data_IF_706936571976
#
_entry.id   IF_706936571976
#
_cell.length_a   1.000
_cell.length_b   1.000
_cell.length_c   1.000
_cell.angle_alpha   90.00
_cell.angle_beta   90.00
_cell.angle_gamma   90.00
#
_symmetry.space_group_name_H-M   'P 1'
#
loop_
_entity.id
_entity.type
_entity.pdbx_description
1 polymer ?
#
# COMPACT_ATOMS: atom_id res chain seq x y z
N UNK A 1 -47.31 -0.20 -1.43
CA UNK A 1 -47.02 -0.79 -2.54
C UNK A 1 -45.67 0.38 -2.95
N UNK A 2 -44.29 -0.03 -2.98
CA UNK A 2 -43.24 0.55 -2.84
C UNK A 2 -42.56 0.94 -4.42
N UNK A 3 -42.16 1.84 -4.25
CA UNK A 3 -42.09 2.57 -6.34
C UNK A 3 -40.13 2.23 -6.00
N UNK A 4 -39.52 2.51 -6.95
CA UNK A 4 -38.39 2.79 -7.11
C UNK A 4 -37.91 3.70 -8.21
N UNK A 5 -36.95 4.71 -7.89
CA UNK A 5 -36.61 5.26 -9.33
C UNK A 5 -35.60 4.64 -9.73
N UNK A 6 -35.42 4.45 -11.25
CA UNK A 6 -34.38 3.73 -11.80
C UNK A 6 -33.25 4.93 -12.20
N UNK A 7 -31.86 4.44 -12.26
CA UNK A 7 -30.99 5.02 -12.86
C UNK A 7 -30.02 4.49 -13.33
N UNK A 8 -29.19 5.04 -14.18
CA UNK A 8 -28.33 4.73 -15.49
C UNK A 8 -26.87 4.14 -14.87
N UNK A 9 -25.86 3.64 -15.84
CA UNK A 9 -24.67 3.44 -15.10
C UNK A 9 -24.07 4.24 -14.63
N UNK A 10 -23.94 6.03 -15.10
CA UNK A 10 -23.45 7.24 -14.77
C UNK A 10 -24.13 7.50 -13.16
N UNK A 11 -25.17 7.09 -12.83
CA UNK A 11 -25.99 7.40 -11.64
C UNK A 11 -27.04 8.39 -11.32
N UNK A 12 -26.92 8.84 -12.50
CA UNK A 12 -28.48 9.44 -13.17
C UNK A 12 -29.72 8.82 -13.40
N UNK A 13 -30.54 9.74 -12.92
CA UNK A 13 -31.49 9.32 -12.78
C UNK A 13 -32.67 8.90 -14.18
N UNK A 14 -33.05 8.14 -14.30
CA UNK A 14 -33.26 7.93 -15.90
C UNK A 14 -35.19 8.67 -16.49
N UNK A 15 -35.34 9.21 -15.20
CA UNK A 15 -37.28 9.72 -15.72
C UNK A 15 -38.07 8.13 -15.00
N UNK A 16 -37.47 6.44 -15.54
CA UNK A 16 -38.37 5.41 -15.43
C UNK A 16 -38.28 5.66 -13.98
N UNK A 17 -39.74 4.45 -13.60
CA UNK A 17 -39.90 3.88 -12.21
C UNK A 17 -40.30 2.04 -12.58
N UNK A 18 -40.13 1.93 -11.44
CA UNK A 18 -40.07 0.59 -11.05
C UNK A 18 -41.36 0.17 -9.69
N UNK A 19 -42.35 -0.49 -10.06
CA UNK A 19 -42.86 -1.07 -8.86
C UNK A 19 -42.09 -2.84 -8.15
N UNK A 20 -42.33 -2.33 -6.69
CA UNK A 20 -41.44 -3.86 -6.19
C UNK A 20 -42.57 -4.56 -5.94
N UNK A 21 -42.12 -5.73 -6.51
CA UNK A 21 -43.22 -6.98 -6.23
C UNK A 21 -41.80 -7.88 -5.58
N UNK A 22 -42.52 -8.84 -5.37
CA UNK A 22 -41.69 -10.47 -5.16
C UNK A 22 -40.98 -10.90 -5.76
N UNK A 23 -39.54 -10.90 -5.85
CA UNK A 23 -38.00 -11.55 -6.77
C UNK A 23 -38.50 -10.22 -7.96
N UNK A 24 -39.06 -9.13 -8.45
CA UNK A 24 -38.88 -8.38 -9.12
C UNK A 24 -37.72 -7.35 -9.98
N UNK A 25 -37.15 -7.48 -9.15
CA UNK A 25 -35.44 -6.38 -9.26
C UNK A 25 -34.66 -7.33 -10.48
N UNK A 26 -35.01 -8.55 -10.91
CA UNK A 26 -34.11 -9.82 -11.75
C UNK A 26 -35.04 -8.91 -12.86
N UNK A 27 -36.41 -8.47 -12.93
CA UNK A 27 -36.52 -8.01 -13.97
C UNK A 27 -36.89 -6.46 -15.03
N UNK A 28 -35.84 -6.01 -14.18
CA UNK A 28 -35.14 -4.70 -14.78
C UNK A 28 -34.54 -4.75 -15.71
N UNK A 29 -34.81 -3.89 -16.56
CA UNK A 29 -34.23 -3.31 -17.52
C UNK A 29 -32.60 -3.43 -17.59
N UNK A 30 -31.94 -4.14 -18.58
CA UNK A 30 -30.66 -3.99 -18.53
C UNK A 30 -29.99 -2.36 -18.89
N UNK A 31 -28.90 -2.12 -18.08
CA UNK A 31 -28.00 -0.76 -17.97
C UNK A 31 -29.45 0.10 -16.94
N UNK A 32 -30.40 -0.17 -16.28
CA UNK A 32 -30.96 -0.03 -15.77
C UNK A 32 -30.79 -0.50 -14.10
N UNK A 33 -30.76 0.71 -12.89
CA UNK A 33 -30.86 0.18 -11.89
C UNK A 33 -31.70 0.85 -10.28
N UNK A 34 -31.74 0.33 -9.62
CA UNK A 34 -32.24 0.88 -8.38
C UNK A 34 -31.66 1.36 -7.22
N UNK A 35 -31.59 2.08 -6.76
CA UNK A 35 -30.68 3.16 -5.65
C UNK A 35 -30.96 1.68 -4.41
N UNK A 36 -29.83 1.37 -3.82
CA UNK A 36 -29.71 0.50 -2.10
C UNK A 36 -28.82 1.16 -1.30
N UNK A 37 -29.71 0.97 -0.65
CA UNK A 37 -28.66 1.77 0.64
C UNK A 37 -27.79 0.76 1.51
N UNK A 38 -27.23 0.63 2.64
CA UNK A 38 -25.96 -0.04 3.17
C UNK A 38 -25.48 0.60 4.07
N UNK A 39 -25.94 0.69 5.64
CA UNK A 39 -25.66 1.18 6.35
C UNK A 39 -24.79 0.33 7.63
N UNK A 40 -23.45 0.57 8.02
CA UNK A 40 -22.24 -0.10 8.88
C UNK A 40 -22.55 0.78 10.07
N UNK A 41 -23.20 0.31 11.16
CA UNK A 41 -23.11 1.02 12.87
C UNK A 41 -22.35 0.92 13.42
N UNK A 42 -21.21 1.70 13.95
CA UNK A 42 -20.39 2.21 14.99
C UNK A 42 -20.78 2.54 16.61
N UNK A 43 -20.40 1.98 17.41
CA UNK A 43 -20.67 2.64 18.60
C UNK A 43 -19.40 3.17 18.96
N UNK A 44 -19.57 4.38 19.63
CA UNK A 44 -18.30 5.58 20.38
C UNK A 44 -17.57 4.45 21.00
N UNK A 45 -17.83 3.44 21.46
CA UNK A 45 -17.03 2.56 22.43
C UNK A 45 -16.12 1.86 21.32
N UNK A 46 -16.33 1.60 19.83
CA UNK A 46 -15.49 0.56 18.95
C UNK A 46 -15.86 -0.45 18.32
N UNK A 47 -17.34 -0.63 19.19
CA UNK A 47 -18.21 -2.24 18.33
C UNK A 47 -19.09 -1.47 17.89
N UNK A 48 -19.75 -2.84 16.80
CA UNK A 48 -20.41 -2.61 15.77
C UNK A 48 -21.57 -3.39 16.48
N UNK A 49 -22.71 -2.64 15.35
CA UNK A 49 -24.26 -3.29 16.07
C UNK A 49 -24.08 -4.54 14.08
N UNK A 50 -24.37 -5.91 14.73
CA UNK A 50 -25.31 -6.66 13.58
C UNK A 50 -26.59 -6.99 13.90
N UNK A 51 -27.49 -7.41 13.19
CA UNK A 51 -28.59 -8.11 13.30
C UNK A 51 -28.98 -9.27 12.55
N UNK A 52 -30.25 -10.26 12.61
CA UNK A 52 -30.45 -11.05 12.50
C UNK A 52 -31.50 -10.97 11.52
N UNK A 53 -31.47 -11.25 9.85
CA UNK A 53 -32.99 -10.66 9.67
C UNK A 53 -34.10 -11.71 9.62
N UNK A 54 -34.99 -11.63 9.49
CA UNK A 54 -36.41 -12.16 9.59
C UNK A 54 -36.78 -13.24 8.60
N UNK A 55 -37.27 -14.33 9.39
CA UNK A 55 -37.59 -15.22 8.37
C UNK A 55 -38.34 -15.58 7.07
N UNK A 56 -38.94 -14.04 6.71
CA UNK A 56 -39.93 -13.80 5.98
C UNK A 56 -39.36 -12.87 5.05
N UNK A 57 -38.03 -12.63 5.26
CA UNK A 57 -37.38 -11.33 3.73
C UNK A 57 -36.95 -12.47 2.98
N UNK A 58 -37.48 -11.68 1.61
CA UNK A 58 -37.11 -12.43 -0.05
C UNK A 58 -35.75 -13.10 -0.08
N UNK A 59 -34.48 -12.20 0.30
CA UNK A 59 -33.57 -12.74 0.51
C UNK A 59 -32.65 -13.15 1.56
N UNK A 60 -32.20 -13.47 1.67
CA UNK A 60 -30.97 -14.19 2.71
C UNK A 60 -31.75 -14.46 4.52
N UNK A 61 -33.03 -15.03 4.52
CA UNK A 61 -34.29 -15.22 5.60
C UNK A 61 -33.36 -16.15 7.05
N UNK A 62 -33.45 -15.35 7.71
CA UNK A 62 -32.38 -15.68 9.10
C UNK A 62 -30.78 -15.80 9.23
N UNK A 63 -30.74 -14.96 8.22
CA UNK A 63 -29.27 -14.73 8.30
C UNK A 63 -28.53 -13.62 8.87
N UNK A 64 -27.19 -13.57 9.54
CA UNK A 64 -26.42 -12.21 10.26
C UNK A 64 -26.37 -11.34 9.11
N UNK A 65 -26.48 -9.99 9.35
CA UNK A 65 -26.17 -9.07 8.37
C UNK A 65 -25.33 -7.69 9.30
N UNK A 66 -24.16 -7.43 8.77
CA UNK A 66 -23.69 -6.24 9.75
C UNK A 66 -24.13 -4.68 9.63
N UNK A 67 -24.91 -4.71 8.10
CA UNK A 67 -25.81 -3.78 7.67
C UNK A 67 -26.84 -3.54 8.09
N UNK A 68 -27.74 -2.69 8.13
CA UNK A 68 -28.94 -2.15 8.46
C UNK A 68 -29.06 -1.62 6.71
N UNK A 69 -30.21 -1.66 6.11
CA UNK A 69 -30.51 -1.34 5.16
C UNK A 69 -31.26 -1.72 4.05
N UNK A 70 -31.95 -0.87 2.90
CA UNK A 70 -33.09 -1.06 2.04
C UNK A 70 -32.95 -0.08 0.92
N UNK A 71 -34.29 -0.26 0.02
CA UNK A 71 -34.23 0.29 -1.52
C UNK A 71 -34.74 1.76 -0.78
N UNK A 72 -34.47 2.56 -2.08
CA UNK A 72 -34.64 3.89 -1.81
C UNK A 72 -36.04 4.30 -2.74
N UNK A 73 -37.24 5.12 -1.67
CA UNK A 73 -38.21 5.11 -2.63
C UNK A 73 -38.16 6.21 -3.76
N UNK A 74 -39.51 6.26 -4.28
CA UNK A 74 -39.21 7.21 -5.25
C UNK A 74 -39.56 8.78 -4.94
N UNK A 75 -38.42 9.68 -5.60
CA UNK A 75 -37.75 10.49 -4.85
C UNK A 75 -37.10 11.00 -3.81
N UNK A 76 -36.38 9.61 -3.09
CA UNK A 76 -35.59 9.60 -2.24
C UNK A 76 -34.05 9.71 -2.49
N UNK A 77 -33.46 10.92 -1.72
CA UNK A 77 -32.00 10.58 -1.85
C UNK A 77 -31.59 10.45 -0.94
N UNK A 78 -29.91 9.71 -1.68
CA UNK A 78 -29.39 8.23 -1.05
C UNK A 78 -29.44 8.62 0.53
N UNK A 79 -28.75 9.06 0.98
CA UNK A 79 -28.72 9.72 2.81
C UNK A 79 -30.14 9.74 3.53
N UNK A 80 -30.99 9.99 2.73
CA UNK A 80 -32.45 10.28 3.38
C UNK A 80 -33.18 8.64 3.70
N UNK A 81 -32.78 8.07 2.53
CA UNK A 81 -32.83 6.55 2.45
C UNK A 81 -31.93 5.82 3.56
N UNK A 82 -31.08 6.25 3.42
CA UNK A 82 -29.78 5.16 4.98
C UNK A 82 -30.61 5.85 5.78
N UNK A 83 -31.12 7.37 6.36
CA UNK A 83 -31.10 7.46 7.48
C UNK A 83 -32.70 6.20 7.99
N UNK A 84 -33.93 6.55 6.84
CA UNK A 84 -35.20 6.06 7.32
C UNK A 84 -35.02 4.75 7.30
N UNK A 85 -33.92 3.80 6.03
CA UNK A 85 -33.62 2.08 6.74
C UNK A 85 -33.34 2.26 7.86
N UNK A 86 -32.58 2.93 8.56
CA UNK A 86 -31.29 2.51 10.09
C UNK A 86 -32.51 2.71 10.98
N UNK A 87 -33.61 3.68 10.86
CA UNK A 87 -34.40 3.89 11.61
C UNK A 87 -35.50 3.27 11.72
N UNK A 88 -36.14 2.19 10.41
CA UNK A 88 -37.26 0.93 10.29
C UNK A 88 -36.00 -0.04 10.86
N UNK A 89 -35.15 -0.43 10.51
CA UNK A 89 -34.78 -1.74 10.44
C UNK A 89 -34.37 -2.03 12.12
N UNK A 90 -33.81 -0.78 13.00
CA UNK A 90 -33.26 -0.69 14.37
C UNK A 90 -33.66 0.47 15.42
N UNK A 91 -34.71 1.38 15.00
CA UNK A 91 -34.93 2.45 15.70
C UNK A 91 -33.75 3.44 16.07
N UNK A 92 -32.51 3.06 15.63
CA UNK A 92 -31.40 3.84 15.53
C UNK A 92 -31.19 5.36 14.65
N UNK A 93 -30.79 6.52 15.24
CA UNK A 93 -30.31 7.66 15.22
C UNK A 93 -28.92 7.79 14.94
N UNK A 94 -28.56 7.49 13.69
CA UNK A 94 -27.06 8.25 13.90
C UNK A 94 -26.58 9.28 14.08
N UNK A 95 -25.46 9.79 14.33
CA UNK A 95 -25.02 11.41 14.38
C UNK A 95 -24.28 11.71 12.93
N UNK A 96 -23.41 10.76 13.06
CA UNK A 96 -22.46 10.66 11.47
C UNK A 96 -22.62 9.95 10.79
N UNK A 97 -22.57 10.44 9.47
CA UNK A 97 -22.58 9.39 8.21
C UNK A 97 -21.78 9.33 7.17
N UNK A 98 -20.33 8.97 7.36
CA UNK A 98 -19.24 8.91 6.24
C UNK A 98 -20.05 8.23 4.62
N UNK A 99 -19.74 8.35 3.58
CA UNK A 99 -19.79 7.57 2.93
C UNK A 99 -18.88 6.99 2.25
N UNK A 100 -18.62 5.49 2.32
CA UNK A 100 -17.45 4.08 2.57
C UNK A 100 -17.42 3.54 1.29
N UNK A 101 -18.31 3.96 0.35
CA UNK A 101 -18.21 3.09 -0.61
C UNK A 101 -19.26 3.44 -1.64
N UNK A 102 -19.23 3.18 -3.35
CA UNK A 102 -21.07 3.41 -4.03
C UNK A 102 -20.17 2.34 -5.31
N UNK A 103 -21.04 1.78 -5.50
CA UNK A 103 -20.81 0.77 -5.90
C UNK A 103 -21.67 0.00 -7.09
N UNK A 104 -21.85 -1.04 -8.16
CA UNK A 104 -22.72 -1.70 -8.89
C UNK A 104 -23.01 -3.06 -9.38
N UNK A 105 -24.65 -3.43 -9.44
CA UNK A 105 -24.20 -4.75 -9.72
C UNK A 105 -25.48 -5.09 -10.78
N UNK A 106 -24.66 -5.35 -11.81
CA UNK A 106 -25.61 -6.00 -13.18
C UNK A 106 -26.92 -7.09 -12.87
N UNK A 107 -26.05 -7.88 -11.85
CA UNK A 107 -26.72 -9.57 -11.55
C UNK A 107 -28.11 -8.79 -10.71
N UNK A 108 -27.96 -7.72 -9.96
CA UNK A 108 -29.73 -7.37 -9.24
C UNK A 108 -30.02 -5.89 -9.79
N UNK A 109 -29.91 -5.09 -10.24
CA UNK A 109 -29.70 -3.92 -10.76
C UNK A 109 -29.66 -2.65 -9.65
N UNK A 110 -28.51 -3.15 -9.23
CA UNK A 110 -28.71 -2.16 -8.06
C UNK A 110 -27.63 -1.06 -7.94
N UNK A 111 -27.62 -0.27 -7.52
CA UNK A 111 -26.68 1.14 -7.58
C UNK A 111 -26.39 1.34 -5.92
N UNK A 112 -25.33 0.81 -4.93
CA UNK A 112 -25.43 0.61 -3.39
C UNK A 112 -24.76 1.81 -3.06
N UNK A 113 -24.93 2.89 -1.92
CA UNK A 113 -24.74 3.96 -1.25
C UNK A 113 -24.29 3.36 -0.04
N UNK A 114 -23.05 2.73 0.30
CA UNK A 114 -22.76 2.33 1.91
C UNK A 114 -22.30 3.69 2.82
N UNK A 115 -22.60 3.43 4.15
CA UNK A 115 -22.19 4.51 4.75
C UNK A 115 -21.59 4.06 5.82
N UNK A 116 -20.71 4.10 6.56
CA UNK A 116 -20.61 4.20 8.36
C UNK A 116 -21.33 5.43 9.10
N UNK A 117 -21.98 4.60 9.95
CA UNK A 117 -23.04 5.54 10.89
C UNK A 117 -22.19 5.64 12.25
N UNK A 118 -22.14 6.43 12.74
CA UNK A 118 -21.36 6.81 14.37
C UNK A 118 -22.87 7.32 14.82
N UNK A 119 -22.87 6.26 16.27
CA UNK A 119 -23.78 6.71 17.02
C UNK A 119 -23.51 6.16 18.83
N UNK A 120 -23.66 7.36 19.68
CA UNK A 120 -23.52 7.38 20.92
C UNK A 120 -24.58 6.34 21.73
N UNK A 121 -26.06 6.10 20.81
CA UNK A 121 -27.35 5.84 21.55
C UNK A 121 -26.99 4.62 22.73
N UNK A 122 -28.15 4.65 23.53
CA UNK A 122 -27.79 4.05 24.08
C UNK A 122 -28.02 1.94 23.86
N UNK A 123 -26.90 1.38 24.09
CA UNK A 123 -27.06 -0.35 23.04
C UNK A 123 -28.45 -0.96 23.26
N UNK A 124 -29.43 -0.96 24.38
CA UNK A 124 -30.82 -1.39 24.60
C UNK A 124 -31.23 -0.48 24.09
N UNK A 125 -31.36 0.70 23.42
CA UNK A 125 -32.52 1.44 22.69
C UNK A 125 -32.69 0.69 20.94
N UNK A 126 -31.81 -0.32 20.48
CA UNK A 126 -31.73 -0.96 19.57
C UNK A 126 -33.41 -1.44 19.42
N UNK A 127 -34.85 -1.15 18.49
CA UNK A 127 -35.64 -1.61 18.66
C UNK A 127 -35.73 -2.20 17.06
N UNK A 128 -35.97 -3.62 16.75
CA UNK A 128 -36.29 -4.51 16.02
C UNK A 128 -37.55 -4.35 15.15
N UNK A 129 -37.54 -4.44 13.77
CA UNK A 129 -38.81 -4.29 13.44
C UNK A 129 -39.35 -5.63 13.14
N UNK A 130 -40.56 -6.18 13.40
CA UNK A 130 -41.31 -7.46 12.94
C UNK A 130 -41.05 -7.91 10.90
N UNK A 131 -41.00 -8.64 10.54
CA UNK A 131 -40.93 -8.73 8.82
C UNK A 131 -39.49 -7.99 8.44
N UNK A 132 -38.46 -7.58 9.42
CA UNK A 132 -37.03 -7.12 8.83
C UNK A 132 -36.07 -7.73 9.93
N UNK A 133 -36.08 -7.76 10.84
CA UNK A 133 -34.88 -7.86 11.76
C UNK A 133 -35.36 -8.39 13.14
N UNK A 134 -34.50 -9.67 13.58
CA UNK A 134 -35.28 -10.69 14.45
C UNK A 134 -34.56 -10.85 16.44
N UNK A 135 -32.82 -10.26 15.92
CA UNK A 135 -32.23 -10.34 16.77
C UNK A 135 -30.96 -9.53 16.46
N UNK A 136 -30.21 -9.16 17.54
CA UNK A 136 -29.26 -7.88 17.16
C UNK A 136 -28.53 -8.19 18.45
N UNK A 137 -27.10 -7.44 18.22
CA UNK A 137 -25.70 -8.15 18.99
C UNK A 137 -24.64 -6.71 18.63
N UNK A 138 -24.18 -6.43 19.65
CA UNK A 138 -23.08 -5.11 19.31
C UNK A 138 -21.67 -5.95 19.68
N UNK A 139 -20.72 -6.37 18.70
CA UNK A 139 -19.66 -7.04 18.75
C UNK A 139 -18.51 -5.80 18.53
N UNK A 140 -17.48 -6.48 19.36
CA UNK A 140 -15.99 -5.61 19.01
C UNK A 140 -15.79 -6.38 17.41
N UNK A 141 -14.38 -4.83 17.43
CA UNK A 141 -13.72 -5.35 15.88
C UNK A 141 -13.39 -6.92 15.68
N UNK A 142 -13.03 -7.78 16.92
CA UNK A 142 -12.77 -9.37 16.87
C UNK A 142 -14.35 -9.42 16.00
N UNK A 143 -15.21 -9.33 17.08
CA UNK A 143 -16.05 -10.13 16.80
C UNK A 143 -16.75 -9.69 15.32
N UNK A 144 -16.86 -8.57 15.06
CA UNK A 144 -16.86 -8.41 13.30
C UNK A 144 -16.48 -9.27 12.35
N UNK A 145 -15.26 -9.44 12.56
CA UNK A 145 -13.79 -10.24 11.62
C UNK A 145 -14.29 -11.65 11.69
N UNK A 146 -14.54 -12.01 12.91
CA UNK A 146 -15.31 -13.33 12.95
C UNK A 146 -16.72 -13.40 12.49
N UNK A 147 -17.62 -12.81 12.37
CA UNK A 147 -18.89 -12.55 11.45
C UNK A 147 -18.40 -12.80 10.52
N UNK A 148 -17.86 -11.66 9.34
CA UNK A 148 -17.12 -11.50 8.35
C UNK A 148 -16.95 -13.11 7.51
N UNK A 149 -16.29 -13.35 8.35
CA UNK A 149 -15.56 -14.80 8.08
C UNK A 149 -16.11 -15.84 8.10
N UNK A 150 -17.48 -15.93 8.93
CA UNK A 150 -18.35 -17.04 9.41
C UNK A 150 -19.11 -17.29 8.03
N UNK A 151 -19.35 -18.76 7.83
CA UNK A 151 -20.47 -19.40 7.39
C UNK A 151 -21.82 -18.63 7.00
N UNK A 152 -22.23 -18.18 8.18
CA UNK A 152 -23.25 -17.31 8.18
C UNK A 152 -23.84 -16.01 7.94
N UNK A 153 -22.62 -15.42 7.20
CA UNK A 153 -22.79 -14.15 7.16
C UNK A 153 -22.78 -14.00 5.45
N UNK A 154 -23.99 -12.54 5.15
CA UNK A 154 -24.17 -12.34 3.82
C UNK A 154 -23.02 -12.25 2.93
N UNK A 155 -22.09 -12.88 2.21
CA UNK A 155 -20.48 -12.40 1.57
C UNK A 155 -20.81 -10.95 0.62
N UNK A 156 -22.00 -11.29 -0.18
CA UNK A 156 -22.01 -10.17 -1.20
C UNK A 156 -22.04 -8.60 -0.58
N UNK A 157 -22.31 -8.36 0.91
CA UNK A 157 -22.50 -6.87 1.70
C UNK A 157 -21.21 -7.20 2.45
N UNK A 158 -20.86 -7.92 3.03
CA UNK A 158 -19.20 -7.91 3.03
C UNK A 158 -18.46 -7.13 2.10
N UNK A 159 -18.72 -7.88 0.73
CA UNK A 159 -17.94 -7.65 -0.19
C UNK A 159 -17.74 -6.33 -1.16
N UNK A 160 -18.96 -5.95 -0.88
CA UNK A 160 -19.47 -4.38 -0.87
C UNK A 160 -18.71 -3.36 -0.11
N UNK A 161 -18.17 -3.71 1.16
CA UNK A 161 -17.66 -3.25 2.54
C UNK A 161 -16.39 -3.30 2.74
N UNK A 162 -15.69 -4.30 1.43
CA UNK A 162 -14.37 -4.99 1.60
C UNK A 162 -13.40 -4.21 2.22
N UNK A 163 -13.37 -3.24 1.08
CA UNK A 163 -12.02 -1.68 2.09
C UNK A 163 -12.67 -1.17 3.60
N UNK A 164 -13.30 -1.22 3.51
CA UNK A 164 -13.52 -0.72 5.13
C UNK A 164 -13.90 -1.80 6.25
N UNK A 165 -13.99 -3.12 5.90
CA UNK A 165 -13.88 -4.18 6.55
C UNK A 165 -12.49 -4.98 7.11
N UNK A 166 -11.51 -4.29 6.07
CA UNK A 166 -9.99 -4.71 5.94
C UNK A 166 -9.49 -3.36 6.50
N UNK A 167 -9.77 -2.44 6.43
CA UNK A 167 -9.42 -1.60 7.57
C UNK A 167 -9.63 -1.87 9.12
N UNK A 168 -10.78 -2.07 9.52
CA UNK A 168 -11.02 -3.14 10.63
C UNK A 168 -10.38 -3.97 11.39
N UNK A 169 -10.19 -5.01 10.20
CA UNK A 169 -9.05 -6.19 10.25
C UNK A 169 -7.40 -5.97 10.87
N UNK A 170 -7.36 -4.79 10.34
CA UNK A 170 -5.71 -4.12 10.47
C UNK A 170 -5.94 -3.72 11.89
N UNK A 171 -6.72 -2.82 12.06
CA UNK A 171 -7.11 -2.15 13.18
C UNK A 171 -6.89 -3.17 14.78
N UNK A 172 -8.11 -3.98 14.54
CA UNK A 172 -7.93 -5.34 15.08
C UNK A 172 -6.34 -5.53 15.58
N UNK A 173 -5.67 -5.91 14.06
CA UNK A 173 -4.06 -6.76 14.28
C UNK A 173 -2.99 -5.80 14.84
N UNK A 174 -3.62 -4.44 14.63
CA UNK A 174 -2.67 -3.39 15.47
C UNK A 174 -2.85 -3.16 17.12
N UNK A 175 -3.92 -3.17 17.33
CA UNK A 175 -4.57 -2.94 19.17
C UNK A 175 -3.85 -4.02 19.37
N UNK A 176 -2.94 -5.26 19.47
CA UNK A 176 -3.07 -6.59 19.92
C UNK A 176 -1.44 -6.31 19.88
N UNK A 177 -1.07 -5.53 19.11
CA UNK A 177 0.61 -5.25 19.18
C UNK A 177 1.23 -4.30 20.74
N UNK A 178 2.23 -4.75 21.36
CA UNK A 178 2.59 -4.04 22.34
C UNK A 178 3.35 -2.41 21.88
N UNK A 179 3.01 -1.58 22.90
CA UNK A 179 3.46 -0.28 22.26
C UNK A 179 5.25 -0.43 22.21
N UNK A 180 5.30 0.61 21.13
CA UNK A 180 6.89 0.80 21.19
C UNK A 180 7.64 1.14 22.02
N UNK A 181 8.96 0.60 21.84
CA UNK A 181 9.30 1.23 23.46
C UNK A 181 9.70 2.83 23.21
N UNK A 182 9.60 3.37 22.12
CA UNK A 182 10.05 4.46 21.74
C UNK A 182 8.99 5.43 21.92
N UNK A 183 7.36 5.07 22.11
CA UNK A 183 5.90 5.75 22.43
C UNK A 183 6.12 6.85 23.00
N UNK A 184 6.79 6.45 24.19
CA UNK A 184 6.74 7.80 24.99
C UNK A 184 8.59 8.96 24.64
N UNK A 185 8.69 8.89 23.86
CA UNK A 185 9.65 9.95 23.52
C UNK A 185 9.15 10.58 21.68
N UNK A 186 7.63 10.15 21.23
CA UNK A 186 6.90 11.21 20.20
C UNK A 186 7.11 12.54 20.63
N UNK A 187 7.38 13.39 19.93
CA UNK A 187 7.35 14.78 20.19
C UNK A 187 5.79 15.11 20.54
N UNK A 188 5.88 16.52 21.46
CA UNK A 188 4.15 16.89 21.60
C UNK A 188 3.72 17.48 20.39
N UNK A 189 2.52 16.89 19.87
CA UNK A 189 1.79 17.18 18.56
C UNK A 189 2.42 16.67 17.82
N UNK A 190 3.17 15.59 17.68
CA UNK A 190 3.48 14.30 16.34
C UNK A 190 2.13 13.48 16.74
N UNK A 191 2.37 12.12 16.00
CA UNK A 191 1.60 11.27 15.93
C UNK A 191 2.13 9.91 14.99
N UNK A 192 1.92 9.05 15.20
CA UNK A 192 2.01 7.64 14.56
C UNK A 192 1.41 7.52 13.57
N UNK A 193 1.52 7.35 12.48
CA UNK A 193 0.63 7.16 11.23
C UNK A 193 0.93 5.26 10.97
N UNK A 194 0.02 4.17 10.73
CA UNK A 194 -0.11 3.14 10.68
C UNK A 194 0.10 2.67 8.92
N UNK A 195 -0.11 3.84 8.23
CA UNK A 195 -0.19 3.37 7.01
C UNK A 195 0.60 4.09 5.86
N UNK A 196 1.57 3.84 5.16
CA UNK A 196 1.96 4.59 4.14
C UNK A 196 1.10 5.66 3.52
N UNK A 197 1.30 7.11 3.21
CA UNK A 197 0.10 7.82 2.66
C UNK A 197 0.08 7.72 1.23
N UNK A 198 1.05 6.70 0.09
CA UNK A 198 1.05 6.98 -1.36
C UNK A 198 0.30 5.64 -1.52
N UNK A 199 -0.47 5.84 -2.68
CA UNK A 199 -1.07 4.31 -3.07
C UNK A 199 -0.35 3.27 -3.16
N UNK A 200 -0.61 1.87 -3.26
CA UNK A 200 0.07 0.96 -3.75
C UNK A 200 -0.30 -0.07 -4.74
N UNK A 201 -0.32 -0.90 -5.35
CA UNK A 201 -0.13 -1.84 -6.48
C UNK A 201 -1.68 -0.78 -7.49
N UNK A 202 -1.20 -0.01 -7.88
CA UNK A 202 -2.29 0.93 -8.74
C UNK A 202 -1.53 1.03 -10.00
N UNK A 203 -0.67 0.69 -10.76
CA UNK A 203 0.24 0.62 -12.15
C UNK A 203 1.31 -0.63 -12.33
N UNK A 204 1.19 -1.77 -11.29
CA UNK A 204 1.59 -2.58 -11.64
C UNK A 204 1.64 -3.23 -13.18
N UNK A 205 0.83 -3.22 -13.86
CA UNK A 205 0.50 -3.16 -15.11
C UNK A 205 1.44 -2.79 -16.27
N UNK A 206 1.87 -1.83 -15.75
CA UNK A 206 3.20 -0.88 -16.48
C UNK A 206 4.21 -1.62 -16.04
N UNK A 207 4.74 -2.80 -15.49
CA UNK A 207 5.89 -3.32 -15.41
C UNK A 207 5.59 -4.82 -16.14
N UNK A 208 6.28 -4.85 -17.21
CA UNK A 208 6.87 -6.30 -17.56
C UNK A 208 7.25 -7.32 -16.90
N UNK A 209 6.78 -8.80 -17.05
CA UNK A 209 7.24 -9.32 -16.42
C UNK A 209 7.67 -10.70 -17.16
N UNK A 210 8.87 -11.01 -16.16
CA UNK A 210 9.83 -11.87 -17.02
C UNK A 210 10.46 -13.20 -16.17
N UNK A 211 11.06 -14.15 -16.42
CA UNK A 211 12.37 -15.03 -16.07
C UNK A 211 12.89 -14.72 -16.52
N UNK A 212 13.96 -15.69 -15.97
CA UNK A 212 15.79 -15.30 -16.05
C UNK A 212 16.11 -17.10 -15.60
N UNK A 213 17.00 -17.52 -16.64
CA UNK A 213 17.57 -18.69 -16.24
C UNK A 213 18.92 -18.17 -15.61
N UNK A 214 19.70 -18.24 -14.62
CA UNK A 214 20.82 -18.02 -14.69
C UNK A 214 21.82 -19.35 -15.19
N UNK A 215 23.18 -19.73 -15.65
CA UNK A 215 23.87 -20.62 -16.19
C UNK A 215 24.20 -21.71 -14.31
N UNK A 216 23.90 -21.10 -13.63
CA UNK A 216 23.71 -21.54 -12.35
C UNK A 216 22.56 -22.91 -11.93
N UNK A 217 21.61 -22.46 -13.06
CA UNK A 217 20.78 -22.78 -12.67
C UNK A 217 19.63 -22.27 -11.43
N UNK A 218 20.08 -21.00 -11.23
CA UNK A 218 19.15 -20.52 -10.01
C UNK A 218 18.04 -19.76 -11.34
N UNK A 219 16.54 -19.78 -11.21
CA UNK A 219 15.89 -19.17 -11.86
C UNK A 219 15.23 -18.10 -11.13
N UNK A 220 14.96 -16.79 -11.68
CA UNK A 220 14.71 -15.13 -11.31
C UNK A 220 13.50 -15.29 -11.84
N UNK A 221 12.38 -14.62 -11.30
CA UNK A 221 11.40 -13.91 -11.64
C UNK A 221 11.64 -12.67 -11.59
N UNK A 222 11.54 -11.88 -12.51
CA UNK A 222 11.99 -9.59 -12.80
C UNK A 222 11.00 -9.15 -13.12
N UNK A 223 11.00 -7.63 -13.15
CA UNK A 223 10.00 -7.22 -14.00
C UNK A 223 10.99 -5.75 -14.16
N UNK A 224 10.22 -5.16 -14.97
CA UNK A 224 10.92 -3.79 -16.25
C UNK A 224 9.84 -3.16 -16.03
N UNK A 225 10.24 -1.75 -16.71
CA UNK A 225 9.78 -0.51 -17.03
C UNK A 225 10.79 0.10 -17.81
N UNK A 226 9.83 0.25 -19.35
CA UNK A 226 10.64 0.91 -20.57
C UNK A 226 10.01 2.19 -20.42
N UNK A 227 10.79 3.23 -20.23
CA UNK A 227 10.55 5.09 -20.43
C UNK A 227 9.93 5.09 -21.60
N UNK A 228 10.37 4.13 -22.85
CA UNK A 228 10.52 4.45 -24.47
C UNK A 228 9.16 4.07 -24.94
N UNK A 229 8.77 2.96 -23.73
CA UNK A 229 7.46 2.37 -24.63
C UNK A 229 6.15 3.22 -23.90
N UNK A 230 6.56 3.94 -23.03
CA UNK A 230 5.53 5.32 -22.22
C UNK A 230 5.95 6.69 -22.36
N UNK A 231 6.48 7.05 -23.73
CA UNK A 231 6.52 8.29 -24.62
C UNK A 231 8.03 8.93 -24.58
N UNK A 232 8.78 8.23 -23.77
CA UNK A 232 10.44 8.98 -23.68
C UNK A 232 10.93 8.54 -25.12
N UNK A 233 12.00 9.40 -25.79
CA UNK A 233 12.32 9.20 -26.28
C UNK A 233 13.74 8.21 -27.11
N UNK A 234 13.78 7.55 -27.59
CA UNK A 234 14.81 5.97 -28.19
C UNK A 234 16.23 6.57 -28.00
N UNK A 235 16.20 7.99 -28.50
CA UNK A 235 17.80 8.92 -28.43
C UNK A 235 18.25 9.47 -27.22
N UNK A 236 16.98 9.27 -26.16
CA UNK A 236 17.93 9.80 -24.70
C UNK A 236 18.43 8.94 -23.86
N UNK A 237 19.61 9.54 -23.08
CA UNK A 237 20.31 8.46 -22.02
C UNK A 237 19.53 8.28 -20.12
N UNK A 238 18.81 7.56 -20.17
CA UNK A 238 18.01 7.88 -18.76
C UNK A 238 18.94 6.76 -17.82
N UNK A 239 18.33 7.12 -16.78
CA UNK A 239 19.39 5.72 -15.65
C UNK A 239 18.58 4.81 -15.85
N UNK A 240 18.99 3.68 -14.82
CA UNK A 240 18.82 2.54 -14.98
C UNK A 240 18.24 2.19 -13.31
N UNK A 241 17.19 2.18 -13.09
CA UNK A 241 16.69 1.59 -11.44
C UNK A 241 16.51 0.31 -11.33
N UNK A 242 17.83 -0.06 -10.38
CA UNK A 242 17.41 -1.55 -9.79
C UNK A 242 17.11 -1.62 -8.48
N UNK A 243 16.10 -2.28 -8.43
CA UNK A 243 15.64 -2.36 -6.94
C UNK A 243 15.66 -3.55 -6.59
N UNK A 244 15.79 -4.09 -5.18
CA UNK A 244 16.28 -5.17 -4.33
C UNK A 244 15.31 -4.76 -2.99
N UNK A 245 14.30 -6.17 -2.51
CA UNK A 245 13.24 -5.91 -1.83
C UNK A 245 14.50 -6.48 -0.59
N UNK A 246 13.16 -6.21 0.62
CA UNK A 246 13.64 -7.15 1.75
C UNK A 246 13.55 -8.22 1.97
N UNK A 247 13.56 -9.51 3.09
CA UNK A 247 13.63 -10.32 3.41
C UNK A 247 11.92 -10.52 3.97
N UNK A 248 11.33 -11.52 3.06
CA UNK A 248 9.73 -11.68 3.07
C UNK A 248 8.48 -11.39 1.95
N UNK A 249 9.46 -9.81 1.10
CA UNK A 249 8.63 -9.79 0.18
C UNK A 249 8.24 -10.43 -0.77
N UNK A 250 8.96 -10.97 -0.90
CA UNK A 250 8.36 -12.04 -2.03
C UNK A 250 7.51 -12.92 -2.09
N UNK A 251 6.98 -12.99 -1.19
CA UNK A 251 5.44 -13.85 -0.49
C UNK A 251 4.21 -13.34 -0.97
N UNK A 252 4.37 -11.75 -1.24
CA UNK A 252 3.14 -11.10 -1.65
C UNK A 252 3.28 -10.85 -3.27
N UNK A 253 3.83 -11.86 -4.02
CA UNK A 253 3.63 -11.87 -5.39
C UNK A 253 4.31 -10.37 -6.34
N UNK A 254 2.75 -10.17 -7.15
CA UNK A 254 3.45 -8.85 -7.82
C UNK A 254 3.36 -7.47 -7.07
N UNK A 255 3.12 -7.52 -5.89
CA UNK A 255 3.01 -6.32 -5.03
C UNK A 255 4.61 -6.12 -4.33
N UNK A 256 5.20 -7.03 -4.53
CA UNK A 256 6.75 -6.87 -4.21
C UNK A 256 7.54 -5.85 -4.88
N UNK A 257 6.66 -5.40 -6.08
CA UNK A 257 7.07 -3.93 -6.84
C UNK A 257 6.64 -3.00 -6.06
N UNK A 258 6.23 -2.64 -5.25
CA UNK A 258 5.31 -1.50 -4.17
C UNK A 258 6.63 -1.87 -3.10
N UNK A 259 6.66 -2.77 -2.50
CA UNK A 259 7.72 -3.08 -1.23
C UNK A 259 9.44 -2.86 -1.56
N UNK A 260 9.67 -2.55 -2.82
CA UNK A 260 10.55 -2.23 -2.98
C UNK A 260 11.50 -0.47 -2.96
N UNK A 261 10.50 0.13 -3.07
CA UNK A 261 9.74 0.91 -3.88
C UNK A 261 9.71 1.59 -5.49
N UNK A 262 9.98 0.72 -5.95
CA UNK A 262 10.09 0.82 -7.41
C UNK A 262 8.19 1.21 -8.17
N UNK A 263 7.61 0.73 -7.87
CA UNK A 263 5.89 1.46 -8.12
C UNK A 263 6.05 2.66 -8.53
N UNK A 264 6.44 3.83 -7.44
CA UNK A 264 6.25 5.01 -7.29
C UNK A 264 7.10 5.69 -8.86
N UNK A 265 8.36 4.80 -8.37
CA UNK A 265 9.31 5.49 -9.82
C UNK A 265 8.36 5.28 -11.18
N UNK A 266 7.65 4.61 -11.53
CA UNK A 266 7.12 4.22 -12.59
C UNK A 266 5.79 5.51 -12.77
N UNK A 267 5.55 6.32 -12.16
CA UNK A 267 4.70 7.43 -12.17
C UNK A 267 5.00 8.35 -13.07
N UNK A 268 4.31 8.70 -13.53
CA UNK A 268 4.12 9.38 -14.58
C UNK A 268 4.51 11.45 -13.86
N UNK A 269 4.37 11.14 -12.88
CA UNK A 269 5.16 12.45 -12.05
C UNK A 269 6.92 12.47 -11.86
N UNK A 270 7.39 10.98 -11.52
CA UNK A 270 8.68 10.98 -11.34
C UNK A 270 9.41 10.40 -12.55
N UNK A 271 8.93 9.74 -13.16
CA UNK A 271 9.05 9.87 -14.63
C UNK A 271 9.76 11.07 -15.17
N UNK A 272 8.36 12.18 -15.34
CA UNK A 272 8.66 13.59 -15.27
C UNK A 272 9.91 13.82 -14.92
N UNK A 273 10.17 13.90 -13.49
CA UNK A 273 10.65 14.90 -12.41
C UNK A 273 12.30 14.43 -13.42
N UNK A 274 12.67 13.24 -13.06
CA UNK A 274 14.09 12.59 -13.74
C UNK A 274 14.13 12.87 -14.79
N UNK A 275 13.43 13.02 -15.39
CA UNK A 275 13.35 13.29 -17.30
C UNK A 275 13.40 11.48 -17.94
N UNK A 276 12.67 10.53 -17.35
CA UNK A 276 12.76 9.66 -17.89
C UNK A 276 13.63 8.37 -17.42
N UNK A 277 13.60 7.24 -17.01
CA UNK A 277 14.00 6.25 -15.81
C UNK A 277 13.49 4.64 -16.63
N UNK A 278 14.66 3.67 -16.93
CA UNK A 278 14.70 2.48 -16.71
C UNK A 278 14.34 1.83 -15.29
N UNK A 279 13.74 0.60 -14.74
CA UNK A 279 13.21 0.05 -13.80
C UNK A 279 13.61 -1.74 -14.16
N UNK A 280 14.12 -2.33 -12.92
CA UNK A 280 14.45 -3.35 -13.26
C UNK A 280 14.12 -4.17 -11.55
N UNK A 281 13.57 -4.70 -11.42
CA UNK A 281 12.95 -5.36 -10.13
C UNK A 281 12.89 -6.55 -10.16
N UNK A 282 14.21 -7.47 -9.79
CA UNK A 282 14.73 -8.95 -9.44
C UNK A 282 13.74 -9.03 -8.37
N UNK A 283 13.34 -10.34 -8.51
CA UNK A 283 12.98 -11.35 -7.33
C UNK A 283 13.46 -12.53 -6.73
N UNK A 284 13.79 -12.25 -5.46
CA UNK A 284 14.48 -13.50 -4.48
C UNK A 284 13.03 -14.64 -4.48
N UNK A 285 13.67 -15.53 -4.45
CA UNK A 285 12.86 -16.88 -4.57
C UNK A 285 12.99 -17.06 -2.70
N UNK A 286 12.07 -16.79 -2.20
CA UNK A 286 11.93 -16.71 -1.03
C UNK A 286 11.13 -18.26 -0.41
N UNK A 287 11.64 -18.69 0.70
CA UNK A 287 10.95 -19.86 1.21
C UNK A 287 11.07 -19.77 2.92
N UNK A 288 9.81 -20.75 3.45
CA UNK A 288 9.76 -20.55 4.62
C UNK A 288 10.43 -22.13 4.71
N UNK A 289 11.23 -22.69 5.77
CA UNK A 289 11.80 -23.10 5.93
C UNK A 289 10.71 -24.20 7.21
N UNK A 290 11.54 -25.34 7.37
CA UNK A 290 10.30 -26.18 8.54
C UNK A 290 10.51 -25.46 9.60
N UNK A 291 10.99 -24.39 10.36
CA UNK A 291 11.18 -23.73 11.48
C UNK A 291 10.24 -22.58 11.04
N UNK A 292 9.37 -22.32 10.01
CA UNK A 292 8.99 -21.00 9.24
C UNK A 292 9.86 -19.89 9.46
N UNK A 293 11.46 -19.97 9.18
CA UNK A 293 11.93 -18.82 8.79
C UNK A 293 12.16 -18.74 7.55
N UNK A 294 12.28 -17.51 7.40
CA UNK A 294 12.49 -16.78 5.35
C UNK A 294 13.37 -17.30 5.21
N UNK A 295 14.18 -18.14 4.24
CA UNK A 295 15.07 -18.52 3.61
C UNK A 295 15.24 -18.17 2.05
N UNK A 296 16.14 -18.14 1.33
CA UNK A 296 16.22 -17.73 -0.13
C UNK A 296 16.17 -16.17 -0.89
N UNK A 297 16.08 -15.26 0.85
CA UNK A 297 16.67 -14.14 0.24
C UNK A 297 17.82 -13.82 -0.67
N UNK A 298 18.07 -12.48 -0.78
CA UNK A 298 19.52 -11.86 -1.64
C UNK A 298 19.92 -12.29 -0.60
N UNK A 299 20.70 -13.19 -0.72
CA UNK A 299 22.19 -13.68 0.03
C UNK A 299 23.34 -13.48 -1.31
N UNK A 300 24.77 -14.21 -0.72
CA UNK A 300 26.23 -14.24 -1.85
C UNK A 300 25.59 -15.37 -3.00
N UNK A 301 24.57 -16.06 -2.39
CA UNK A 301 24.42 -17.08 -3.58
C UNK A 301 23.71 -16.42 -4.80
N UNK A 302 23.11 -15.04 -4.71
CA UNK A 302 22.14 -14.37 -5.91
C UNK A 302 23.66 -13.19 -6.30
N UNK A 303 24.57 -13.42 -5.99
CA UNK A 303 25.36 -12.55 -6.56
C UNK A 303 25.67 -12.26 -8.06
N UNK A 304 26.16 -13.64 -8.70
CA UNK A 304 26.23 -13.65 -9.93
C UNK A 304 24.73 -14.07 -10.90
N UNK A 305 24.18 -14.66 -10.66
CA UNK A 305 23.06 -14.75 -11.40
C UNK A 305 22.16 -13.41 -11.23
N UNK A 306 21.81 -12.86 -10.39
CA UNK A 306 22.15 -11.24 -10.47
C UNK A 306 22.28 -9.78 -11.33
N UNK A 307 23.83 -10.33 -11.00
CA UNK A 307 24.51 -9.39 -12.20
C UNK A 307 24.38 -9.89 -13.15
N UNK A 308 24.79 -11.10 -13.67
CA UNK A 308 23.81 -11.54 -15.40
C UNK A 308 22.79 -11.08 -15.82
N UNK A 309 21.94 -11.15 -14.70
CA UNK A 309 20.37 -11.12 -15.50
C UNK A 309 19.96 -9.44 -15.31
N UNK A 310 20.80 -7.97 -14.49
CA UNK A 310 21.00 -7.18 -14.90
C UNK A 310 21.28 -6.61 -15.83
N UNK A 311 22.88 -7.52 -15.99
CA UNK A 311 23.72 -6.49 -17.00
C UNK A 311 23.20 -7.22 -18.31
N UNK A 312 22.16 -8.89 -18.87
CA UNK A 312 21.58 -8.80 -19.63
C UNK A 312 20.62 -7.77 -19.92
N UNK A 313 19.76 -7.38 -19.35
CA UNK A 313 18.30 -6.76 -19.12
C UNK A 313 18.93 -5.40 -20.02
N UNK A 314 19.61 -4.86 -19.14
CA UNK A 314 20.48 -3.12 -19.48
C UNK A 314 20.94 -3.37 -21.25
N UNK A 315 21.80 -4.44 -21.50
CA UNK A 315 22.11 -4.70 -22.90
C UNK A 315 20.92 -4.55 -23.82
N UNK A 316 19.57 -4.91 -23.27
CA UNK A 316 18.35 -5.27 -23.86
C UNK A 316 17.72 -3.71 -24.20
N UNK A 317 17.77 -2.77 -23.48
CA UNK A 317 17.61 -1.49 -23.42
C UNK A 317 18.62 -0.44 -24.01
N UNK A 318 19.70 -1.12 -24.82
CA UNK A 318 20.64 -0.58 -25.71
C UNK A 318 21.30 0.73 -25.85
N UNK A 319 21.74 1.57 -26.33
CA UNK A 319 22.34 2.73 -26.24
C UNK A 319 21.62 3.68 -25.49
N UNK A 320 19.88 3.57 -25.06
CA UNK A 320 19.28 4.44 -24.02
C UNK A 320 19.26 4.12 -22.53
N UNK A 321 20.15 3.10 -22.54
CA UNK A 321 20.61 2.84 -20.69
C UNK A 321 21.75 3.87 -20.93
N UNK A 322 21.36 4.71 -19.79
CA UNK A 322 23.05 5.67 -18.99
C UNK A 322 23.02 5.11 -17.76
N UNK A 323 23.56 5.50 -16.83
CA UNK A 323 24.06 5.40 -15.36
C UNK A 323 23.46 4.13 -14.48
N UNK A 324 23.79 3.44 -13.76
CA UNK A 324 23.05 2.69 -13.04
C UNK A 324 23.26 2.62 -11.69
N UNK A 325 22.19 2.33 -11.15
CA UNK A 325 21.38 2.73 -9.97
C UNK A 325 21.50 1.35 -9.29
N UNK A 326 21.72 0.92 -7.96
CA UNK A 326 21.35 -0.31 -7.00
C UNK A 326 21.05 -0.02 -5.99
N UNK A 327 19.81 -0.10 -5.96
CA UNK A 327 18.69 0.24 -4.15
C UNK A 327 18.19 -0.98 -3.84
N UNK A 328 18.49 -0.24 -2.56
CA UNK A 328 18.36 -1.98 -1.60
C UNK A 328 17.52 -1.52 -0.78
N UNK A 329 16.46 -2.36 0.30
CA UNK A 329 15.95 -2.32 1.46
C UNK A 329 16.29 -3.19 2.34
N UNK A 330 16.47 -3.03 3.13
CA UNK A 330 16.86 -3.60 4.51
C UNK A 330 17.61 -4.85 3.91
N UNK A 331 17.72 -6.49 3.86
CA UNK A 331 18.61 -7.53 3.25
C UNK A 331 18.89 -7.22 1.94
N UNK A 332 17.70 -6.25 1.31
CA UNK A 332 18.48 -6.11 0.25
C UNK A 332 19.13 -4.64 -0.29
N UNK A 333 19.31 -3.89 0.77
CA UNK A 333 20.26 -2.92 1.01
C UNK A 333 21.77 -3.36 1.77
N UNK A 334 21.61 -4.63 2.67
CA UNK A 334 22.91 -5.41 2.41
C UNK A 334 23.44 -6.18 1.05
N UNK A 335 22.50 -6.44 0.83
CA UNK A 335 22.90 -6.57 -0.69
C UNK A 335 23.57 -5.79 -1.92
N UNK A 336 22.74 -5.21 -1.54
CA UNK A 336 23.66 -4.21 -2.85
C UNK A 336 24.83 -3.79 -2.83
N UNK A 337 25.61 -3.66 -1.13
CA UNK A 337 26.56 -3.42 -0.79
C UNK A 337 27.87 -4.59 -1.21
N UNK A 338 27.38 -6.25 -1.04
CA UNK A 338 27.88 -7.04 -1.97
C UNK A 338 27.94 -7.23 -3.37
N UNK A 339 27.02 -6.45 -3.84
CA UNK A 339 26.86 -6.47 -5.36
C UNK A 339 28.07 -5.49 -5.98
N UNK A 340 28.08 -4.47 -5.15
CA UNK A 340 28.90 -3.19 -5.15
C UNK A 340 30.36 -3.71 -5.19
N UNK A 341 30.76 -4.90 -3.98
CA UNK A 341 32.08 -5.13 -3.86
C UNK A 341 32.69 -6.42 -4.90
N UNK A 342 31.53 -7.08 -5.12
CA UNK A 342 32.09 -7.82 -6.44
C UNK A 342 31.60 -7.36 -7.97
N UNK A 343 31.16 -6.15 -7.76
CA UNK A 343 30.84 -5.81 -9.75
C UNK A 343 31.12 -4.17 -9.62
N UNK A 344 31.65 -3.52 -8.87
CA UNK A 344 32.10 -2.52 -8.60
C UNK A 344 32.24 -1.27 -10.30
N UNK A 345 32.65 -2.16 -10.91
CA UNK A 345 32.69 -1.55 -12.71
C UNK A 345 31.79 -1.54 -13.27
N UNK A 346 30.55 -2.48 -12.95
CA UNK A 346 29.11 -2.62 -13.40
C UNK A 346 28.42 -1.68 -13.52
N UNK A 347 28.27 -1.14 -11.86
CA UNK A 347 27.04 -0.41 -11.28
C UNK A 347 27.78 1.20 -11.13
N UNK A 348 26.77 2.58 -11.05
CA UNK A 348 27.41 3.76 -11.14
C UNK A 348 27.24 4.47 -9.64
N UNK A 349 26.01 4.04 -9.12
CA UNK A 349 25.38 4.47 -7.77
C UNK A 349 24.97 3.60 -7.09
N UNK A 350 25.41 3.70 -5.41
CA UNK A 350 24.56 2.50 -4.80
C UNK A 350 23.80 3.38 -3.80
N UNK A 351 22.19 2.85 -3.66
CA UNK A 351 21.10 3.20 -2.65
C UNK A 351 21.01 2.39 -1.71
N UNK A 352 21.75 1.76 -0.69
CA UNK A 352 21.36 1.47 0.48
C UNK A 352 19.96 2.30 1.37
N UNK A 353 19.17 1.65 1.84
CA UNK A 353 18.24 1.89 2.59
C UNK A 353 17.86 1.16 4.12
N UNK A 354 17.96 1.41 5.24
CA UNK A 354 18.04 0.84 6.45
C UNK A 354 18.72 -1.01 6.55
N UNK A 355 20.33 -0.24 6.02
CA UNK A 355 21.21 -1.41 6.61
C UNK A 355 22.68 -0.79 7.30
N UNK A 356 23.07 -1.80 8.43
CA UNK A 356 23.67 -1.23 8.88
C UNK A 356 24.96 -2.35 8.77
N UNK A 357 25.07 -3.27 7.60
CA UNK A 357 25.94 -3.73 6.86
C UNK A 357 26.81 -2.88 6.13
N UNK A 358 27.21 -1.20 6.91
CA UNK A 358 28.03 -0.37 6.21
C UNK A 358 29.28 -1.52 5.62
N UNK A 359 29.67 -1.42 4.39
CA UNK A 359 30.94 -1.83 4.00
C UNK A 359 32.51 -1.75 4.74
N UNK A 360 33.14 -2.32 4.70
CA UNK A 360 34.30 -2.09 5.22
C UNK A 360 35.20 -1.26 4.37
N UNK A 361 35.88 -0.47 4.80
CA UNK A 361 36.88 0.34 4.97
C UNK A 361 37.04 0.28 3.36
N UNK A 362 37.91 -0.91 2.99
CA UNK A 362 38.16 -1.22 1.74
C UNK A 362 37.25 -1.51 0.81
N UNK A 363 35.71 -1.15 0.59
CA UNK A 363 34.86 -0.90 -0.16
C UNK A 363 34.95 0.43 -0.37
N UNK A 364 34.67 0.87 0.63
CA UNK A 364 34.63 2.61 0.87
C UNK A 364 35.45 3.18 -0.42
N UNK A 365 36.59 2.94 0.56
CA UNK A 365 38.22 3.69 -0.89
C UNK A 365 38.08 3.11 -1.98
N UNK A 366 37.21 1.29 -2.45
CA UNK A 366 37.43 1.36 -3.97
C UNK A 366 36.41 2.65 -4.44
N UNK A 367 34.75 2.54 -3.77
CA UNK A 367 33.74 3.59 -4.28
C UNK A 367 34.46 4.75 -4.81
N UNK A 368 35.28 5.14 -3.94
CA UNK A 368 36.13 6.67 -3.56
C UNK A 368 37.15 6.72 -4.99
N UNK A 369 38.05 6.03 -4.99
CA UNK A 369 38.89 5.31 -6.19
C UNK A 369 38.16 5.45 -7.33
N UNK A 370 36.86 4.68 -7.48
CA UNK A 370 36.57 4.37 -8.50
C UNK A 370 35.18 5.32 -9.18
N UNK A 371 34.98 6.24 -8.63
CA UNK A 371 34.14 7.48 -8.64
C UNK A 371 32.91 7.25 -8.31
N UNK A 372 32.47 6.21 -7.61
CA UNK A 372 31.17 5.71 -7.21
C UNK A 372 30.44 7.09 -6.56
N UNK A 373 29.29 6.70 -6.60
CA UNK A 373 28.12 7.66 -5.63
C UNK A 373 27.88 6.19 -4.78
N UNK A 374 27.24 7.34 -3.99
CA UNK A 374 26.60 6.59 -2.50
C UNK A 374 25.23 7.90 -1.93
N UNK A 375 24.38 7.05 -1.36
CA UNK A 375 23.35 7.29 -1.03
C UNK A 375 22.73 6.50 0.47
N UNK A 376 23.34 6.90 1.37
CA UNK A 376 23.36 6.08 2.68
C UNK A 376 22.11 7.12 3.57
N UNK A 377 21.19 5.76 3.85
CA UNK A 377 19.59 5.96 4.46
C UNK A 377 19.54 5.06 5.37
N UNK A 378 18.76 5.93 6.44
CA UNK A 378 19.23 5.03 7.58
C UNK A 378 18.15 5.95 8.92
N UNK A 379 17.61 5.16 10.12
CA UNK A 379 16.59 6.40 10.98
C UNK A 379 17.70 6.23 11.85
N UNK A 380 17.90 7.15 12.91
CA UNK A 380 18.51 6.88 14.15
C UNK A 380 18.10 6.46 15.21
N UNK A 381 16.24 6.40 14.84
CA UNK A 381 15.43 5.46 15.87
C UNK A 381 15.14 3.97 15.54
N UNK A 382 16.11 3.14 14.13
CA UNK A 382 16.07 1.91 13.80
C UNK A 382 15.77 0.87 14.44
N UNK A 383 14.74 0.05 14.50
CA UNK A 383 14.14 -0.65 15.91
C UNK A 383 14.92 -2.33 15.63
N UNK A 384 15.79 -2.68 14.48
CA UNK A 384 16.23 -3.59 14.55
C UNK A 384 17.72 -3.60 14.87
N UNK A 385 18.61 -2.77 14.46
CA UNK A 385 19.88 -1.87 15.13
C UNK A 385 20.09 -0.97 15.61
N UNK A 386 21.31 -1.06 16.38
CA UNK A 386 21.73 0.04 16.90
C UNK A 386 22.28 1.12 16.27
N UNK A 387 21.75 2.15 16.19
CA UNK A 387 22.19 3.53 15.55
C UNK A 387 23.76 3.73 15.78
N UNK A 388 23.61 4.01 16.93
CA UNK A 388 24.88 4.36 17.94
C UNK A 388 26.10 3.33 18.12
N UNK A 389 26.19 2.22 17.84
CA UNK A 389 26.90 0.94 17.94
C UNK A 389 27.28 0.95 16.68
N UNK A 390 26.67 1.07 15.26
CA UNK A 390 26.75 0.23 14.07
C UNK A 390 26.43 1.00 13.09
N UNK A 391 26.01 2.26 13.27
CA UNK A 391 26.22 3.37 12.14
C UNK A 391 27.02 4.84 12.36
N UNK A 392 26.69 5.42 14.06
CA UNK A 392 27.68 6.17 13.99
C UNK A 392 29.02 6.13 13.85
N UNK A 393 29.96 5.11 14.44
CA UNK A 393 31.50 4.78 14.27
C UNK A 393 31.83 5.29 12.63
N UNK A 394 30.49 5.29 11.28
CA UNK A 394 31.25 5.45 10.30
C UNK A 394 30.86 6.68 9.84
N UNK A 395 29.90 7.58 10.22
CA UNK A 395 29.73 8.56 9.71
C UNK A 395 30.80 9.49 9.51
N UNK A 396 31.94 9.72 10.43
CA UNK A 396 33.01 10.47 9.54
C UNK A 396 33.83 10.06 8.50
N UNK A 397 33.74 8.86 8.52
CA UNK A 397 34.38 8.26 7.37
C UNK A 397 33.45 8.30 5.88
N UNK A 398 32.23 8.45 6.42
CA UNK A 398 31.16 8.70 5.15
C UNK A 398 31.07 10.12 4.57
N UNK A 399 31.40 10.74 5.87
CA UNK A 399 31.09 12.19 5.25
C UNK A 399 32.39 12.69 4.46
N UNK A 400 33.78 11.92 4.71
CA UNK A 400 34.68 12.45 3.63
C UNK A 400 34.96 11.58 2.54
N UNK A 401 33.99 10.95 1.90
CA UNK A 401 34.02 10.43 0.87
C UNK A 401 33.49 11.11 0.01
N UNK A 402 33.96 11.20 -1.57
CA UNK A 402 33.92 12.30 -2.77
C UNK A 402 32.22 12.12 -3.40
N UNK A 403 32.05 11.19 -2.95
CA UNK A 403 30.36 11.05 -3.95
C UNK A 403 29.64 10.37 -2.82
N UNK A 404 29.34 10.77 -1.57
CA UNK A 404 28.28 10.43 -0.61
C UNK A 404 27.09 11.73 0.10
N UNK A 405 25.99 10.85 0.06
CA UNK A 405 24.94 11.69 0.53
C UNK A 405 24.41 10.93 1.68
N UNK A 406 23.96 11.64 2.89
CA UNK A 406 24.10 11.01 4.50
C UNK A 406 22.71 11.40 4.26
N UNK A 407 21.88 10.56 4.50
CA UNK A 407 20.38 10.70 5.06
C UNK A 407 20.33 10.02 6.32
N UNK A 408 20.26 10.83 7.95
CA UNK A 408 19.92 10.12 8.84
C UNK A 408 19.09 10.78 10.22
N UNK A 409 17.80 10.74 9.62
CA UNK A 409 16.46 12.06 10.13
C UNK A 409 16.27 10.47 11.57
N UNK A 410 16.41 11.93 12.34
CA UNK A 410 15.33 11.66 13.67
C UNK A 410 14.69 10.17 13.99
N UNK A 411 13.45 10.81 13.08
CA UNK A 411 11.92 9.61 12.68
C UNK A 411 12.30 9.21 11.38
N UNK A 412 11.77 7.81 11.28
CA UNK A 412 11.21 7.57 9.89
C UNK A 412 9.45 8.57 9.66
N UNK A 413 9.33 9.07 8.84
CA UNK A 413 7.88 9.86 8.78
C UNK A 413 7.25 9.51 7.14
N UNK A 414 5.97 9.28 7.57
CA UNK A 414 5.10 9.12 5.90
C UNK A 414 4.98 10.46 5.40
N UNK A 415 4.01 10.54 4.56
CA UNK A 415 3.69 11.89 3.69
C UNK A 415 2.91 12.61 4.21
N UNK A 416 1.93 12.16 5.77
CA UNK A 416 1.32 13.29 5.68
C UNK A 416 2.06 13.46 7.70
N UNK A 417 3.56 13.68 7.18
CA UNK A 417 4.08 13.72 8.69
C UNK A 417 3.76 13.07 9.41
N UNK A 418 3.44 12.00 9.73
CA UNK A 418 3.34 10.96 11.03
C UNK A 418 4.53 10.21 10.65
N UNK A 419 4.92 9.88 12.23
CA UNK A 419 6.01 8.97 12.53
C UNK A 419 5.64 7.22 12.20
N UNK A 420 6.48 6.78 11.15
CA UNK A 420 6.26 5.41 11.02
C UNK A 420 6.34 4.49 11.90
N UNK A 421 6.15 3.27 12.34
CA UNK A 421 6.05 2.33 13.30
C UNK A 421 6.03 0.90 12.93
N UNK A 422 6.65 0.01 13.00
CA UNK A 422 6.61 -1.30 13.14
C UNK A 422 5.58 -1.86 14.18
N UNK A 423 5.51 -1.46 15.03
CA UNK A 423 4.59 -1.75 15.99
C UNK A 423 3.08 -1.41 15.71
N UNK A 424 3.16 0.08 14.74
CA UNK A 424 2.18 0.87 14.44
C UNK A 424 1.91 0.37 13.26
N UNK A 425 2.24 -0.01 12.01
CA UNK A 425 1.95 -0.19 10.42
C UNK A 425 2.41 -1.45 9.87
N UNK A 426 2.09 -1.27 8.73
CA UNK A 426 2.68 -2.54 7.83
C UNK A 426 4.20 -2.83 6.77
N UNK A 427 4.47 -1.31 7.36
CA UNK A 427 5.83 -1.35 6.51
C UNK A 427 7.18 -1.62 7.74
N UNK A 428 8.54 -1.61 7.67
CA UNK A 428 9.49 -1.98 8.72
C UNK A 428 9.74 -0.82 9.17
N UNK A 429 8.61 0.20 9.81
CA UNK A 429 8.61 1.22 10.85
C UNK A 429 9.79 2.09 10.61
N UNK A 430 10.50 2.32 11.40
CA UNK A 430 12.02 3.01 11.84
C UNK A 430 13.14 2.50 11.08
N UNK A 431 12.92 1.12 10.50
CA UNK A 431 13.72 0.43 10.43
C UNK A 431 14.41 0.57 8.83
N UNK A 432 13.21 0.60 8.04
CA UNK A 432 13.20 1.15 6.54
C UNK A 432 12.69 2.25 6.15
N UNK A 433 12.96 3.17 5.74
CA UNK A 433 13.06 5.05 5.44
C UNK A 433 12.11 4.73 4.18
N UNK A 434 12.20 3.12 3.64
CA UNK A 434 11.33 3.24 2.77
C UNK A 434 10.32 4.09 2.30
N UNK A 435 9.17 4.23 2.55
CA UNK A 435 8.05 5.17 3.03
C UNK A 435 8.76 6.59 2.59
N UNK A 436 9.98 6.77 3.28
CA UNK A 436 10.38 8.32 2.34
C UNK A 436 10.69 8.39 1.33
N UNK A 437 12.01 7.32 1.20
CA UNK A 437 12.35 7.41 0.31
C UNK A 437 10.94 7.12 -1.44
N UNK A 438 10.26 6.08 -1.11
CA UNK A 438 8.96 6.02 -1.97
C UNK A 438 8.20 7.33 -1.91
N UNK A 439 7.82 7.81 -1.14
CA UNK A 439 7.92 9.30 -1.07
C UNK A 439 8.39 10.69 -1.79
N UNK A 440 9.54 10.36 -2.62
CA UNK A 440 10.33 10.72 -3.23
C UNK A 440 11.06 12.30 -1.73
N UNK A 441 11.37 11.43 -0.52
CA UNK A 441 11.49 12.79 0.50
C UNK A 441 10.85 13.69 0.36
N UNK A 442 9.56 13.49 0.31
CA UNK A 442 8.16 14.67 0.04
C UNK A 442 7.43 14.28 1.21
N UNK A 443 6.75 15.63 1.98
CA UNK A 443 5.71 15.32 2.46
C UNK A 443 4.13 15.96 1.30
N UNK A 444 3.48 15.26 1.86
CA UNK A 444 2.00 15.08 0.69
C UNK A 444 1.45 16.80 0.42
N UNK A 445 2.09 17.85 1.77
CA UNK A 445 2.04 19.12 1.79
C UNK A 445 2.73 19.84 0.67
N UNK A 446 3.71 19.18 -0.05
CA UNK A 446 5.19 19.72 -1.22
C UNK A 446 5.83 20.16 -0.20
N UNK A 447 6.45 19.77 1.27
CA UNK A 447 7.55 20.57 1.59
C UNK A 447 8.64 19.27 1.75
N UNK A 448 9.91 19.34 1.70
CA UNK A 448 10.75 18.39 1.42
C UNK A 448 10.75 18.06 3.43
N UNK A 449 10.96 16.27 3.00
CA UNK A 449 11.47 15.75 4.31
C UNK A 449 13.14 16.16 4.94
N UNK A 450 14.14 16.56 3.57
CA UNK A 450 15.12 16.42 3.56
C UNK A 450 15.41 18.05 3.14
N UNK A 451 15.79 19.45 3.58
CA UNK A 451 16.08 20.26 2.80
C UNK A 451 17.32 20.49 2.01
N UNK A 452 17.85 19.51 2.43
CA UNK A 452 19.34 19.29 1.43
C UNK A 452 18.42 18.89 0.09
N UNK A 453 17.31 18.39 -0.23
CA UNK A 453 17.12 18.10 -1.31
C UNK A 453 15.80 18.46 -1.65
N UNK A 454 15.33 19.66 -1.56
CA UNK A 454 13.98 20.45 -2.16
C UNK A 454 13.54 19.77 -3.19
N UNK A 455 13.85 19.17 -4.49
CA UNK A 455 12.95 18.08 -5.29
C UNK A 455 13.28 16.47 -5.08
N UNK A 456 13.36 16.22 -3.69
CA UNK A 456 13.36 14.92 -3.18
C UNK A 456 14.59 14.07 -3.75
N UNK A 457 14.63 12.40 -3.74
CA UNK A 457 15.54 11.82 -4.51
C UNK A 457 15.73 11.98 -5.73
N UNK A 458 14.18 11.88 -7.33
CA UNK A 458 13.93 11.67 -7.77
C UNK A 458 14.67 13.11 -8.67
N UNK A 459 14.88 14.14 -7.93
CA UNK A 459 15.56 15.11 -8.77
C UNK A 459 17.22 15.06 -8.35
N UNK A 460 17.43 14.46 -7.04
CA UNK A 460 18.98 13.85 -6.75
C UNK A 460 19.34 12.81 -8.09
N UNK A 461 18.30 11.73 -8.00
CA UNK A 461 18.88 10.85 -9.26
C UNK A 461 19.41 11.62 -10.58
N UNK A 462 18.68 12.57 -11.29
CA UNK A 462 18.73 13.16 -12.07
C UNK A 462 20.29 13.86 -12.36
N UNK A 463 20.08 14.88 -11.13
CA UNK A 463 21.24 15.73 -11.05
C UNK A 463 22.56 14.61 -11.15
N UNK A 464 22.96 13.34 -10.39
CA UNK A 464 24.06 12.23 -10.52
C UNK A 464 23.93 11.84 -11.84
N UNK A 465 22.49 11.62 -12.41
CA UNK A 465 22.77 11.15 -14.07
C UNK A 465 23.28 11.79 -14.73
N UNK A 466 22.85 12.95 -14.83
CA UNK A 466 23.87 13.90 -15.35
C UNK A 466 25.24 14.77 -15.14
N UNK A 467 25.63 14.64 -13.74
CA UNK A 467 27.53 14.65 -13.51
C UNK A 467 28.05 13.41 -14.06
N UNK A 468 27.44 12.42 -13.83
CA UNK A 468 27.96 10.73 -14.09
C UNK A 468 28.08 10.93 -16.08
N UNK A 469 27.12 11.94 -16.61
CA UNK A 469 26.78 11.53 -18.01
C UNK A 469 28.22 13.05 -19.26
N UNK A 470 28.10 13.74 -18.11
CA UNK A 470 28.99 14.65 -18.19
C UNK A 470 30.60 15.04 -18.14
N UNK A 471 31.00 13.93 -16.67
CA UNK A 471 32.21 13.72 -16.82
C UNK A 471 32.88 12.93 -17.07
#
# INVERSE_FOLDING_TARGET
MEIWDLYDREGNRTGDTWERKPRSFQAIPDGKYHLVVDILVKHKDGTYLITKRDENKDVYPGYWEASAGGSAVQGEEPFAAAQRELFEETGLKGENYELINVSFSDKSHSMFYSYLCETDAPKDSVVLQEGETVEYKWVDRAGLIEYVDSDTAIKSHNDRNKKYLDRVRFDEILSKRPEAPWAGDIPEGDFVTPYPTYPTGQILDKFAKHEFEDASGVKLKYYTYDPTEHGYSKDGKYPVLIFFHGTSNSFVGDLCINYTGAELYATDKYQADMGGAYIIVPVANEYRNEEGRVKGYFGVDYLEPVHNLTTKVIAEFGESAGPKFILGNSSGASFVFRLMDAYTDDYDVLFPVGSTAIAEESLLDKLDEKDKYLFFAIAKRDEFHSFTEEVEPWLDRLSKMKHCFIFTPEWTRNGDKGIASIEGGIEMGQHCLMNAIQSNLMFDDGTPMEERLPGGVTAWIKEVTKEILEG
#
